data_IF_172656216976
#
_entry.id   IF_172656216976
#
_cell.length_a   1.000
_cell.length_b   1.000
_cell.length_c   1.000
_cell.angle_alpha   90.00
_cell.angle_beta   90.00
_cell.angle_gamma   90.00
#
_symmetry.space_group_name_H-M   'P 1'
#
loop_
_entity.id
_entity.type
_entity.pdbx_description
1 polymer ?
#
# COMPACT_ATOMS: atom_id res chain seq x y z
N UNK A 1 31.37 -6.53 -42.78
CA UNK A 1 30.12 -5.65 -42.64
C UNK A 1 29.28 -6.34 -41.31
N UNK A 2 29.39 -5.67 -40.44
CA UNK A 2 28.97 -6.63 -39.00
C UNK A 2 27.20 -6.45 -39.01
N UNK A 3 26.15 -6.97 -39.02
CA UNK A 3 24.92 -7.16 -39.18
C UNK A 3 24.48 -6.22 -37.47
N UNK A 4 24.21 -4.85 -38.00
CA UNK A 4 23.96 -4.11 -36.69
C UNK A 4 21.86 -4.91 -36.54
N UNK A 5 22.16 -5.78 -35.45
CA UNK A 5 20.77 -6.74 -35.31
C UNK A 5 19.94 -4.88 -34.20
N UNK A 6 19.26 -4.48 -34.96
CA UNK A 6 18.53 -3.70 -34.51
C UNK A 6 17.69 -4.24 -33.31
N UNK A 7 17.93 -3.97 -32.08
CA UNK A 7 17.17 -4.22 -31.52
C UNK A 7 15.87 -3.83 -31.37
N UNK A 8 14.64 -4.76 -31.62
CA UNK A 8 13.54 -5.11 -31.39
C UNK A 8 12.90 -4.48 -30.06
N UNK A 9 11.88 -3.67 -30.01
CA UNK A 9 11.45 -3.15 -29.11
C UNK A 9 10.09 -3.71 -29.03
N UNK A 10 9.55 -4.58 -27.48
CA UNK A 10 8.26 -5.28 -27.04
C UNK A 10 7.18 -4.45 -27.07
N UNK A 11 6.31 -5.13 -27.13
CA UNK A 11 5.00 -4.07 -27.47
C UNK A 11 4.74 -3.23 -25.89
N UNK A 12 5.12 -4.06 -25.01
CA UNK A 12 5.07 -3.06 -23.77
C UNK A 12 6.11 -1.70 -24.04
N UNK A 13 7.17 -2.17 -23.95
CA UNK A 13 8.20 -0.97 -23.95
C UNK A 13 7.68 -0.03 -24.88
N UNK A 14 7.68 -0.04 -26.15
CA UNK A 14 6.41 0.77 -27.51
C UNK A 14 5.26 1.47 -26.41
N UNK A 15 4.81 0.09 -25.68
CA UNK A 15 3.53 1.69 -24.96
C UNK A 15 4.36 2.27 -24.22
N UNK A 16 4.97 1.92 -23.44
CA UNK A 16 5.48 3.21 -22.12
C UNK A 16 5.98 3.90 -22.84
N UNK A 17 7.03 4.29 -24.09
CA UNK A 17 7.53 4.88 -24.90
C UNK A 17 6.26 5.91 -25.39
N UNK A 18 5.15 5.49 -26.19
CA UNK A 18 4.36 6.44 -26.15
C UNK A 18 3.90 7.01 -25.50
N UNK A 19 3.49 6.52 -24.31
CA UNK A 19 2.70 7.10 -23.23
C UNK A 19 3.32 8.70 -22.27
N UNK A 20 5.12 8.44 -23.02
CA UNK A 20 6.15 9.59 -22.88
C UNK A 20 6.15 10.87 -23.87
N UNK A 21 5.45 10.58 -24.78
CA UNK A 21 5.68 11.13 -26.32
C UNK A 21 7.49 10.64 -26.23
N UNK A 22 8.07 9.39 -26.60
CA UNK A 22 8.90 9.21 -27.21
C UNK A 22 8.81 8.58 -28.27
N UNK A 23 10.28 8.60 -29.11
CA UNK A 23 10.29 7.58 -30.20
C UNK A 23 9.98 5.86 -30.04
N UNK A 24 9.76 5.07 -30.72
CA UNK A 24 9.19 3.58 -30.64
C UNK A 24 10.11 2.97 -31.46
N UNK A 25 11.53 3.81 -32.11
CA UNK A 25 12.81 2.59 -32.94
C UNK A 25 13.59 2.49 -31.95
N UNK A 26 14.13 1.72 -31.56
CA UNK A 26 15.33 1.68 -30.82
C UNK A 26 16.55 2.91 -31.08
N UNK A 27 17.17 2.97 -31.99
CA UNK A 27 18.18 3.42 -33.04
C UNK A 27 17.98 4.89 -33.15
N UNK A 28 16.19 5.30 -32.60
CA UNK A 28 16.04 6.80 -32.17
C UNK A 28 16.20 6.81 -31.20
N UNK A 29 16.35 6.34 -29.36
CA UNK A 29 16.37 6.40 -28.25
C UNK A 29 18.16 6.84 -27.93
N UNK A 30 17.92 8.08 -26.84
CA UNK A 30 19.02 8.26 -26.28
C UNK A 30 19.42 6.98 -25.50
N UNK A 31 20.84 7.09 -25.34
CA UNK A 31 21.36 6.16 -24.68
C UNK A 31 20.26 5.78 -23.06
N UNK A 32 20.26 7.00 -22.41
CA UNK A 32 19.71 6.79 -21.56
C UNK A 32 18.06 6.53 -21.18
N UNK A 33 17.46 6.86 -22.19
CA UNK A 33 16.10 6.10 -22.48
C UNK A 33 16.48 4.72 -22.68
N UNK A 34 17.15 4.48 -23.35
CA UNK A 34 17.80 2.36 -24.19
C UNK A 34 17.90 1.64 -22.47
N UNK A 35 18.68 2.87 -21.28
CA UNK A 35 19.14 1.85 -20.07
C UNK A 35 17.92 1.61 -19.71
N UNK A 36 16.89 2.88 -19.61
CA UNK A 36 15.98 2.70 -19.01
C UNK A 36 14.72 2.08 -19.27
N UNK A 37 14.39 1.57 -20.45
CA UNK A 37 13.68 1.17 -20.62
C UNK A 37 13.99 -0.41 -20.79
N UNK A 38 15.00 -0.61 -20.51
CA UNK A 38 15.74 -2.09 -20.15
C UNK A 38 15.40 -2.03 -18.46
N UNK A 39 15.52 -1.67 -17.62
CA UNK A 39 15.52 -1.78 -16.46
C UNK A 39 14.12 -1.78 -15.71
N UNK A 40 13.32 -0.75 -16.36
CA UNK A 40 11.87 -0.98 -16.43
C UNK A 40 11.18 -2.08 -17.18
N UNK A 41 11.64 -3.17 -17.64
CA UNK A 41 11.50 -4.06 -18.49
C UNK A 41 11.96 -5.39 -17.30
N UNK A 42 13.23 -5.36 -17.22
CA UNK A 42 13.75 -6.43 -15.61
C UNK A 42 13.32 -5.78 -14.17
N UNK A 43 12.93 -4.82 -13.88
CA UNK A 43 11.93 -4.80 -12.78
C UNK A 43 10.57 -5.22 -12.94
N UNK A 44 10.10 -4.82 -13.94
CA UNK A 44 8.66 -5.69 -13.89
C UNK A 44 8.89 -7.30 -14.50
N UNK A 45 9.65 -7.56 -15.15
CA UNK A 45 10.07 -9.54 -15.01
C UNK A 45 9.86 -9.35 -13.90
N UNK A 46 10.89 -9.31 -12.90
CA UNK A 46 11.05 -9.73 -11.74
C UNK A 46 9.67 -9.55 -10.32
N UNK A 47 8.65 -8.74 -10.77
CA UNK A 47 7.61 -8.64 -10.20
C UNK A 47 6.55 -10.05 -10.97
N UNK A 48 6.71 -10.31 -12.22
CA UNK A 48 5.83 -11.02 -12.63
C UNK A 48 6.06 -12.74 -12.42
N UNK A 49 7.70 -12.92 -12.26
CA UNK A 49 8.15 -13.75 -11.96
C UNK A 49 8.19 -14.40 -10.35
N UNK A 50 8.03 -13.50 -9.45
CA UNK A 50 7.63 -13.71 -8.12
C UNK A 50 6.08 -13.87 -7.49
N UNK A 51 5.38 -13.25 -8.55
CA UNK A 51 3.97 -13.60 -8.23
C UNK A 51 2.87 -13.95 -9.15
N UNK A 52 3.72 -14.77 -9.89
CA UNK A 52 2.64 -15.00 -11.71
C UNK A 52 1.82 -13.94 -12.18
N UNK A 53 1.61 -12.46 -11.59
CA UNK A 53 0.99 -11.78 -12.60
C UNK A 53 1.61 -11.04 -13.36
N UNK A 54 1.12 -10.48 -13.98
CA UNK A 54 1.46 -9.58 -15.21
C UNK A 54 1.46 -8.08 -14.87
N UNK A 55 2.32 -7.47 -14.49
CA UNK A 55 2.51 -6.11 -14.53
C UNK A 55 2.44 -5.35 -15.60
N UNK A 56 1.61 -3.91 -15.12
CA UNK A 56 1.59 -2.23 -15.64
C UNK A 56 2.42 -1.72 -14.86
N UNK A 57 3.56 -0.65 -16.09
CA UNK A 57 4.11 0.80 -15.95
C UNK A 57 3.03 1.67 -15.39
N UNK A 58 3.51 2.39 -13.96
CA UNK A 58 2.91 3.49 -13.63
C UNK A 58 3.54 4.51 -13.15
N UNK A 59 4.85 4.08 -13.03
CA UNK A 59 6.07 5.63 -13.01
C UNK A 59 7.58 5.05 -13.20
N UNK A 60 8.53 5.40 -13.15
CA UNK A 60 9.80 5.14 -13.25
C UNK A 60 10.84 6.38 -12.69
N UNK A 61 11.68 6.29 -12.02
CA UNK A 61 12.57 7.06 -11.62
C UNK A 61 14.38 6.26 -11.71
N UNK A 62 14.92 6.99 -12.18
CA UNK A 62 16.45 6.20 -12.82
C UNK A 62 17.21 6.91 -11.71
N UNK A 63 17.88 6.14 -10.97
CA UNK A 63 18.81 6.26 -9.64
C UNK A 63 20.13 7.67 -10.42
N UNK A 64 20.03 8.66 -9.13
CA UNK A 64 20.60 9.88 -9.28
C UNK A 64 21.35 10.00 -8.19
N UNK A 65 23.11 9.49 -8.26
CA UNK A 65 24.01 9.55 -7.74
C UNK A 65 24.44 10.75 -6.63
N UNK A 66 23.59 11.96 -7.20
CA UNK A 66 23.99 13.25 -6.92
C UNK A 66 23.21 13.44 -5.84
N UNK A 67 22.24 13.17 -5.79
CA UNK A 67 20.41 13.31 -4.74
C UNK A 67 20.41 11.65 -3.67
N UNK A 68 21.28 10.86 -3.87
CA UNK A 68 21.51 9.31 -3.27
C UNK A 68 20.11 8.85 -3.67
N UNK A 69 19.18 9.17 -5.02
CA UNK A 69 18.16 9.10 -4.88
C UNK A 69 18.57 7.41 -6.19
N UNK A 70 17.81 6.25 -5.33
CA UNK A 70 18.07 4.62 -5.56
C UNK A 70 17.11 4.40 -7.00
N UNK A 71 17.40 3.82 -7.81
CA UNK A 71 16.59 3.62 -8.75
C UNK A 71 14.94 2.87 -8.35
N UNK A 72 13.43 3.34 -8.93
CA UNK A 72 12.79 2.64 -8.32
C UNK A 72 11.48 2.91 -10.23
N UNK A 73 10.51 1.65 -9.88
CA UNK A 73 9.57 1.27 -10.50
C UNK A 73 8.52 1.35 -9.73
N UNK A 74 7.22 2.39 -10.53
CA UNK A 74 5.98 2.23 -9.48
C UNK A 74 5.22 1.19 -10.83
N UNK A 75 4.79 0.26 -10.28
CA UNK A 75 3.58 -0.42 -10.56
C UNK A 75 2.38 -0.79 -10.33
N UNK A 76 1.30 -1.88 -11.20
CA UNK A 76 0.90 -2.47 -10.60
C UNK A 76 -0.07 -3.54 -11.70
N UNK A 77 -0.60 -5.06 -10.63
CA UNK A 77 -0.70 -6.06 -11.31
C UNK A 77 -2.03 -5.73 -12.05
N UNK A 78 -1.90 -6.56 -13.60
CA UNK A 78 -3.71 -6.49 -14.24
C UNK A 78 -4.98 -6.72 -13.33
N UNK A 79 -5.38 -5.66 -12.89
CA UNK A 79 -6.70 -6.53 -12.68
C UNK A 79 -6.66 -5.95 -11.26
N UNK A 80 -5.55 -4.95 -10.48
CA UNK A 80 -5.27 -4.19 -9.22
C UNK A 80 -5.70 -3.12 -9.58
N UNK A 81 -7.02 -2.07 -8.84
CA UNK A 81 -7.04 -0.54 -8.87
C UNK A 81 -5.74 0.58 -8.66
N UNK A 82 -5.28 0.90 -10.27
CA UNK A 82 -3.92 2.10 -9.97
C UNK A 82 -4.10 2.98 -9.21
N UNK A 83 -5.42 3.45 -8.62
CA UNK A 83 -4.99 4.66 -7.86
C UNK A 83 -4.56 3.87 -6.36
N UNK A 84 -5.09 3.05 -5.62
CA UNK A 84 -5.11 2.41 -4.26
C UNK A 84 -4.02 1.62 -4.18
N UNK A 85 -3.52 0.34 -5.28
CA UNK A 85 -3.22 -0.39 -5.50
C UNK A 85 -1.97 -0.68 -6.17
N UNK A 86 -1.38 0.37 -6.03
CA UNK A 86 0.87 0.54 -6.47
C UNK A 86 1.57 -0.26 -5.95
N UNK A 87 2.84 -0.58 -6.38
CA UNK A 87 3.44 -1.07 -5.64
C UNK A 87 4.95 -0.57 -6.21
N UNK A 88 5.76 -0.41 -5.62
CA UNK A 88 7.09 -0.01 -5.71
C UNK A 88 8.27 -1.28 -5.66
N UNK A 89 9.25 -1.22 -7.23
CA UNK A 89 9.69 -2.07 -6.67
C UNK A 89 11.51 -1.00 -6.60
N UNK A 90 11.96 -1.46 -6.03
CA UNK A 90 13.62 -0.28 -5.73
C UNK A 90 14.63 -1.55 -6.44
N UNK A 91 15.55 -0.82 -6.91
CA UNK A 91 17.08 -1.62 -7.09
C UNK A 91 18.11 -1.30 -5.88
N UNK A 92 18.30 -2.00 -5.01
CA UNK A 92 19.21 -1.75 -4.08
C UNK A 92 20.70 -2.68 -4.16
N UNK A 93 21.66 -2.26 -3.53
CA UNK A 93 22.99 -3.46 -4.23
C UNK A 93 22.85 -4.41 -3.72
N UNK A 94 21.71 -5.02 -3.17
CA UNK A 94 21.51 -6.45 -2.67
C UNK A 94 20.21 -7.06 -3.47
N UNK A 95 20.16 -6.13 -4.91
CA UNK A 95 19.43 -6.79 -5.58
C UNK A 95 18.36 -6.17 -6.17
N UNK A 96 16.71 -6.63 -6.07
CA UNK A 96 15.49 -5.75 -6.25
C UNK A 96 14.74 -6.54 -4.91
N UNK A 97 13.66 -5.17 -4.31
CA UNK A 97 13.11 -5.37 -3.66
C UNK A 97 11.81 -4.63 -3.82
N UNK A 98 10.71 -5.39 -3.26
CA UNK A 98 9.17 -4.45 -4.10
C UNK A 98 8.24 -4.72 -2.71
N UNK A 99 7.26 -3.43 -2.52
CA UNK A 99 6.38 -3.51 -1.76
C UNK A 99 4.83 -4.50 -2.17
N UNK A 100 4.82 -4.95 -3.42
CA UNK A 100 3.88 -5.70 -3.52
C UNK A 100 2.91 -6.39 -2.37
N UNK A 101 3.90 -7.35 -1.71
CA UNK A 101 3.26 -8.15 -0.29
C UNK A 101 2.24 -7.23 0.27
N UNK A 102 2.62 -5.93 0.43
CA UNK A 102 1.94 -4.91 1.46
C UNK A 102 0.18 -4.80 0.66
N UNK A 103 0.75 -4.85 -0.53
CA UNK A 103 -0.53 -4.73 -1.58
C UNK A 103 -1.44 -5.55 -1.00
N UNK A 104 -1.09 -6.85 -1.44
CA UNK A 104 -1.70 -8.45 -0.71
C UNK A 104 -1.95 -8.00 0.30
N UNK A 105 -1.54 -8.26 1.41
CA UNK A 105 -1.68 -8.39 2.69
C UNK A 105 -2.93 -7.19 3.38
N UNK A 106 -2.93 -6.27 2.74
CA UNK A 106 -3.91 -4.68 3.42
C UNK A 106 -5.13 -5.54 3.19
N UNK A 107 -6.04 -5.99 2.15
CA UNK A 107 -7.64 -5.96 2.25
C UNK A 107 -7.69 -7.26 3.25
N UNK A 108 -7.02 -8.42 2.96
CA UNK A 108 -7.27 -9.43 3.59
C UNK A 108 -6.73 -9.43 5.37
N UNK A 109 -6.00 -8.51 5.38
CA UNK A 109 -5.87 -8.20 6.87
C UNK A 109 -6.84 -7.47 7.73
N UNK A 110 -7.23 -6.26 6.75
CA UNK A 110 -8.65 -5.27 7.25
C UNK A 110 -9.76 -5.86 7.55
N UNK A 111 -10.21 -6.81 6.30
CA UNK A 111 -10.85 -7.56 6.39
C UNK A 111 -11.21 -8.40 7.82
N UNK A 112 -9.79 -9.34 7.81
CA UNK A 112 -9.81 -9.97 9.40
C UNK A 112 -10.27 -9.15 10.30
N UNK A 113 -10.07 -8.23 10.61
CA UNK A 113 -9.96 -7.41 11.56
C UNK A 113 -10.96 -6.88 11.61
N UNK A 114 -11.97 -6.26 10.60
CA UNK A 114 -13.34 -5.68 10.95
C UNK A 114 -14.21 -7.24 10.88
N UNK A 115 -14.27 -8.22 10.59
CA UNK A 115 -14.53 -9.38 10.67
C UNK A 115 -14.61 -9.43 12.54
N UNK A 116 -14.02 -9.51 12.99
CA UNK A 116 -13.83 -9.73 14.64
C UNK A 116 -14.47 -8.64 15.79
N UNK A 117 -14.69 -7.54 15.19
CA UNK A 117 -14.97 -6.54 15.69
C UNK A 117 -16.47 -6.06 15.61
N UNK A 118 -17.40 -6.45 14.65
CA UNK A 118 -18.35 -6.22 13.76
C UNK A 118 -19.63 -6.21 14.77
N UNK A 119 -19.34 -7.54 15.41
CA UNK A 119 -20.35 -7.55 16.63
C UNK A 119 -20.77 -6.83 17.73
N UNK A 120 -19.21 -6.46 18.11
CA UNK A 120 -19.58 -5.50 19.11
C UNK A 120 -20.02 -3.99 18.63
N UNK A 121 -19.61 -3.64 17.10
CA UNK A 121 -20.08 -2.18 16.78
C UNK A 121 -21.34 -2.09 15.83
N UNK A 122 -22.10 -3.17 15.69
CA UNK A 122 -22.70 -3.57 14.99
C UNK A 122 -24.10 -2.05 15.44
N UNK A 123 -23.93 -1.71 16.73
CA UNK A 123 -25.26 -0.98 17.11
C UNK A 123 -24.79 0.71 16.57
N UNK A 124 -23.62 0.58 16.23
CA UNK A 124 -23.22 2.23 15.70
C UNK A 124 -22.65 2.10 14.35
N UNK A 125 -22.84 3.39 13.87
CA UNK A 125 -22.28 4.54 12.73
C UNK A 125 -20.44 4.16 12.69
N UNK A 126 -20.51 2.88 12.50
CA UNK A 126 -18.30 3.11 12.20
C UNK A 126 -18.10 2.97 10.91
N UNK A 127 -16.26 2.97 10.72
CA UNK A 127 -15.99 2.79 10.01
C UNK A 127 -13.99 1.65 10.63
N UNK A 128 -13.85 1.16 10.09
CA UNK A 128 -12.60 0.30 10.07
C UNK A 128 -11.46 0.63 9.37
N UNK A 129 -10.42 1.20 9.25
CA UNK A 129 -9.15 1.53 8.27
C UNK A 129 -7.98 0.25 9.07
N UNK A 130 -7.29 0.27 8.70
CA UNK A 130 -5.49 -0.15 8.66
C UNK A 130 -4.38 0.68 8.13
N UNK A 131 -3.23 0.33 9.01
CA UNK A 131 -2.26 1.06 8.83
C UNK A 131 -1.25 -0.05 9.03
N UNK A 132 -0.77 -0.64 7.55
CA UNK A 132 0.19 -1.54 8.21
C UNK A 132 1.75 -1.05 8.15
N UNK A 133 2.29 -1.66 9.54
CA UNK A 133 3.72 -1.42 9.57
C UNK A 133 4.79 -2.09 9.55
N UNK A 134 4.58 -3.23 9.18
CA UNK A 134 5.84 -3.84 8.84
C UNK A 134 4.67 -5.42 7.70
N UNK A 135 5.43 -5.68 6.61
CA UNK A 135 5.10 -7.35 6.18
C UNK A 135 6.12 -7.56 5.28
N UNK A 136 6.18 -8.77 5.75
CA UNK A 136 7.32 -9.98 5.68
C UNK A 136 7.33 -10.25 4.00
N UNK A 137 8.72 -10.85 3.41
CA UNK A 137 8.31 -11.39 1.70
C UNK A 137 7.56 -11.81 1.70
N UNK A 138 7.04 -12.95 2.94
CA UNK A 138 5.98 -14.05 2.23
C UNK A 138 4.34 -13.31 2.31
N UNK A 139 4.19 -12.22 2.54
CA UNK A 139 2.88 -10.99 2.65
C UNK A 139 2.12 -11.26 4.18
N UNK A 140 3.32 -11.69 5.28
CA UNK A 140 2.40 -11.72 6.60
C UNK A 140 2.59 -10.19 7.55
N UNK A 141 1.67 -9.78 7.72
CA UNK A 141 1.52 -9.42 8.40
C UNK A 141 2.47 -8.65 10.08
N UNK A 142 2.89 -8.21 9.93
CA UNK A 142 4.52 -8.12 11.49
C UNK A 142 3.78 -7.43 12.52
N UNK A 143 3.14 -6.22 11.55
CA UNK A 143 3.03 -5.09 12.79
C UNK A 143 1.79 -3.84 11.50
N UNK A 144 0.82 -3.57 12.89
CA UNK A 144 -0.09 -2.45 12.20
C UNK A 144 -0.32 -1.72 13.24
N UNK A 145 -1.25 -0.96 12.99
CA UNK A 145 -2.42 0.36 13.67
C UNK A 145 -4.07 -0.53 12.91
N UNK A 146 -4.75 -0.61 13.94
CA UNK A 146 -5.68 -0.69 13.78
C UNK A 146 -6.91 0.32 14.25
N UNK A 147 -7.27 1.14 13.11
CA UNK A 147 -8.60 2.51 13.84
C UNK A 147 -9.77 2.40 13.47
N UNK A 148 -10.30 2.07 14.67
CA UNK A 148 -11.93 2.17 14.58
C UNK A 148 -12.19 4.06 14.56
N UNK A 149 -12.77 4.18 14.22
CA UNK A 149 -13.74 5.80 13.57
C UNK A 149 -15.29 5.28 14.02
N UNK A 150 -16.08 5.92 15.03
CA UNK A 150 -17.13 5.89 15.45
C UNK A 150 -18.00 6.90 16.11
N UNK A 151 -19.40 7.07 15.66
CA UNK A 151 -19.91 7.85 16.05
C UNK A 151 -20.61 7.81 17.33
N UNK A 152 -20.06 7.94 18.02
CA UNK A 152 -20.59 7.88 19.67
C UNK A 152 -20.24 8.95 20.44
N UNK A 153 -20.70 9.37 21.53
CA UNK A 153 -20.60 10.34 22.74
C UNK A 153 -19.26 9.50 23.20
N UNK A 154 -17.86 10.88 23.61
CA UNK A 154 -16.69 10.02 24.57
C UNK A 154 -17.29 9.81 25.89
N UNK A 155 -17.52 8.71 26.85
CA UNK A 155 -18.04 8.59 27.74
C UNK A 155 -17.84 7.19 28.32
N UNK A 156 -18.12 6.77 29.53
CA UNK A 156 -18.37 5.20 30.19
C UNK A 156 -18.39 4.33 29.07
N UNK A 157 -19.39 4.57 28.56
CA UNK A 157 -20.20 3.61 27.23
C UNK A 157 -19.20 3.25 26.45
N UNK A 158 -18.71 4.24 25.89
CA UNK A 158 -17.52 4.53 24.75
C UNK A 158 -16.06 3.77 25.60
N UNK A 159 -15.85 4.01 26.15
CA UNK A 159 -14.65 3.26 27.44
C UNK A 159 -15.15 1.71 27.60
N UNK A 160 -16.04 0.99 27.98
CA UNK A 160 -16.35 -0.17 27.71
C UNK A 160 -16.37 -0.91 26.44
N UNK A 161 -16.72 -0.41 25.40
CA UNK A 161 -16.86 -0.55 23.99
C UNK A 161 -15.68 -0.65 23.28
N UNK A 162 -14.01 0.11 23.94
CA UNK A 162 -13.36 0.27 23.22
C UNK A 162 -12.52 -0.82 24.61
N UNK A 163 -12.85 -1.44 25.23
CA UNK A 163 -12.17 -2.36 26.24
C UNK A 163 -12.47 -3.58 25.45
N UNK A 164 -13.77 -3.82 25.38
CA UNK A 164 -14.11 -5.05 24.77
C UNK A 164 -13.10 -5.27 23.51
N UNK A 165 -13.49 -4.13 21.74
CA UNK A 165 -12.17 -3.93 21.01
C UNK A 165 -11.15 -4.43 20.89
N UNK A 166 -10.09 -3.69 22.25
CA UNK A 166 -8.98 -4.10 22.54
C UNK A 166 -9.06 -5.62 22.84
N UNK A 167 -9.47 -6.03 23.85
CA UNK A 167 -9.50 -7.21 24.11
C UNK A 167 -9.53 -8.15 23.03
N UNK A 168 -10.17 -8.17 22.35
CA UNK A 168 -10.19 -8.98 20.91
C UNK A 168 -9.06 -9.43 20.05
N UNK A 169 -8.40 -7.58 20.31
CA UNK A 169 -7.51 -7.27 18.82
C UNK A 169 -6.21 -7.53 20.00
N UNK A 170 -6.20 -7.72 21.04
CA UNK A 170 -4.43 -7.43 21.48
C UNK A 170 -3.70 -8.36 21.18
N UNK A 171 -4.29 -9.91 20.49
CA UNK A 171 -3.49 -10.56 21.27
C UNK A 171 -3.53 -11.22 19.67
N UNK A 172 -4.24 -10.28 18.76
CA UNK A 172 -3.99 -10.64 17.29
C UNK A 172 -2.81 -10.89 16.83
N UNK A 173 -2.18 -11.43 15.53
CA UNK A 173 -0.54 -11.20 15.03
C UNK A 173 -0.85 -10.08 13.88
N UNK A 174 0.11 -9.41 13.64
CA UNK A 174 0.55 -8.51 13.45
C UNK A 174 -0.74 -6.97 13.68
N UNK A 175 -1.11 -7.21 14.73
CA UNK A 175 -1.80 -5.85 15.22
C UNK A 175 -0.70 -5.54 16.28
N UNK A 176 -0.19 -4.33 16.29
CA UNK A 176 0.79 -3.71 17.23
C UNK A 176 0.04 -2.06 18.19
N UNK A 177 -0.97 -1.55 17.47
CA UNK A 177 -1.46 -0.47 18.09
C UNK A 177 -2.98 -0.28 17.58
N UNK A 178 -3.63 0.17 18.88
CA UNK A 178 -5.10 -0.06 18.36
C UNK A 178 -5.54 1.00 18.78
N UNK A 179 -6.49 1.98 18.36
CA UNK A 179 -7.09 3.02 18.54
C UNK A 179 -8.48 3.19 17.79
N UNK A 180 -9.37 4.20 18.98
CA UNK A 180 -10.72 4.00 18.90
C UNK A 180 -10.84 5.57 19.18
N UNK A 181 -11.65 6.28 17.60
CA UNK A 181 -11.74 7.57 17.97
C UNK A 181 -13.51 8.01 17.73
N UNK A 182 -14.11 8.38 18.88
CA UNK A 182 -15.30 9.26 19.43
C UNK A 182 -15.47 10.40 17.95
N UNK A 183 -16.50 10.20 17.60
CA UNK A 183 -17.01 11.22 16.40
C UNK A 183 -17.96 11.73 16.22
N UNK A 184 -18.13 12.67 16.27
CA UNK A 184 -19.81 13.28 16.30
C UNK A 184 -20.44 12.88 14.81
N UNK A 185 -21.98 12.73 15.29
CA UNK A 185 -22.62 12.09 14.13
C UNK A 185 -22.65 12.40 12.39
N UNK A 186 -22.86 11.76 11.68
CA UNK A 186 -22.50 12.00 10.36
C UNK A 186 -21.30 12.17 9.94
N UNK A 187 -20.36 12.01 10.92
CA UNK A 187 -18.72 11.97 10.63
C UNK A 187 -18.39 11.12 9.42
N UNK A 188 -19.03 10.06 9.51
CA UNK A 188 -18.34 9.04 8.93
C UNK A 188 -17.98 8.58 7.29
N UNK A 189 -19.32 9.36 6.57
CA UNK A 189 -20.06 8.94 5.49
C UNK A 189 -19.18 9.33 5.00
N UNK A 190 -17.84 10.43 4.43
CA UNK A 190 -17.13 11.12 3.84
C UNK A 190 -15.79 10.18 4.13
N UNK A 191 -15.84 9.48 4.58
CA UNK A 191 -14.47 8.44 5.08
C UNK A 191 -13.95 7.55 4.26
N UNK A 192 -12.59 8.17 3.75
CA UNK A 192 -11.97 6.52 2.95
C UNK A 192 -10.51 6.24 3.49
N UNK A 193 -10.08 5.07 2.81
CA UNK A 193 -8.61 4.53 3.67
C UNK A 193 -7.86 5.47 3.02
N UNK A 194 -7.66 6.27 1.97
CA UNK A 194 -6.81 7.53 2.22
C UNK A 194 -6.73 8.73 2.67
N UNK A 195 -7.77 9.28 3.30
CA UNK A 195 -8.26 10.26 4.15
C UNK A 195 -8.67 10.10 5.56
N UNK A 196 -8.61 9.11 6.23
CA UNK A 196 -9.36 8.97 7.33
C UNK A 196 -8.32 9.58 8.49
N UNK A 197 -7.03 9.81 8.20
CA UNK A 197 -6.22 10.65 9.33
C UNK A 197 -6.69 11.81 9.52
N UNK A 198 -7.48 12.73 8.26
CA UNK A 198 -7.45 14.07 8.66
C UNK A 198 -8.90 13.99 9.53
N UNK A 199 -8.78 13.02 10.01
CA UNK A 199 -10.14 13.16 11.59
C UNK A 199 -9.10 13.16 12.39
N UNK A 200 -7.84 12.76 12.55
CA UNK A 200 -6.86 12.71 14.03
C UNK A 200 -7.30 14.28 14.51
N UNK A 201 -7.29 15.23 14.06
CA UNK A 201 -6.92 16.64 13.88
C UNK A 201 -8.34 17.20 13.63
N UNK A 202 -9.06 16.77 13.75
CA UNK A 202 -10.79 17.12 13.36
C UNK A 202 -11.71 18.16 14.22
N UNK A 203 -12.32 19.07 14.38
CA UNK A 203 -13.15 18.89 15.47
C UNK A 203 -14.25 18.13 15.52
N UNK A 204 -14.27 17.57 14.44
CA UNK A 204 -15.82 16.69 15.09
C UNK A 204 -15.21 15.57 15.67
N UNK A 205 -13.97 15.26 15.94
CA UNK A 205 -13.24 14.13 17.42
C UNK A 205 -13.59 14.75 18.44
N UNK A 206 -14.63 13.85 19.22
CA UNK A 206 -15.32 14.12 20.45
C UNK A 206 -13.96 13.42 21.52
N UNK A 207 -13.27 12.38 21.07
CA UNK A 207 -12.14 11.70 22.13
C UNK A 207 -11.59 10.95 21.28
N UNK A 208 -10.70 10.08 21.99
CA UNK A 208 -9.60 8.90 21.79
C UNK A 208 -9.25 7.86 22.52
N UNK A 209 -9.21 6.84 22.45
CA UNK A 209 -8.70 5.77 23.21
C UNK A 209 -7.39 5.01 22.45
N UNK A 210 -6.47 4.45 23.44
CA UNK A 210 -5.71 3.56 22.71
C UNK A 210 -5.28 2.56 23.44
N UNK A 211 -4.72 1.46 23.09
CA UNK A 211 -3.91 0.23 23.77
C UNK A 211 -3.24 -0.09 22.54
N UNK A 212 -1.83 -0.77 23.31
CA UNK A 212 -1.09 -0.92 22.79
C UNK A 212 -0.97 -2.59 22.73
N UNK A 213 -1.42 -3.33 21.70
CA UNK A 213 -1.50 -5.11 21.57
C UNK A 213 -0.24 -5.16 22.30
N UNK A 214 -0.57 -6.12 23.38
CA UNK A 214 0.64 -7.14 23.61
C UNK A 214 1.52 -7.88 22.74
N UNK A 215 3.55 -7.27 23.15
CA UNK A 215 4.02 -8.04 21.77
C UNK A 215 3.81 -9.20 21.80
N UNK A 216 3.15 -10.14 21.08
CA UNK A 216 3.37 -11.23 21.07
C UNK A 216 4.76 -11.80 20.82
N UNK A 217 5.27 -12.44 22.26
CA UNK A 217 6.59 -13.34 22.77
C UNK A 217 7.28 -13.98 21.10
#
# INVERSE_FOLDING_TARGET
MSELLTKELTVRQKDILKSKDLPQQWDQLDMSIQESIESIEEMLQFLEQKYGKTFVYAGYKKANRTYHDEESLLAYAVGDDPETQKCLVNRTKDGLEDTYGWVLAFPVFRKKMQDKVSDLLNDNNYKLFTKLLGVSNDGTVKASTVVVVIETAYDNASKELFDKVASRLSNEEGVYKILMYCVAPGTTESMAQHNYEQIMNSDNTLGRYSSLASASK
#
